data_IF_803905270514
#
_entry.id   IF_803905270514
#
_cell.length_a   1.000
_cell.length_b   1.000
_cell.length_c   1.000
_cell.angle_alpha   90.00
_cell.angle_beta   90.00
_cell.angle_gamma   90.00
#
_symmetry.space_group_name_H-M   'P 1'
#
loop_
_entity.id
_entity.type
_entity.pdbx_description
1 polymer ?
#
# COMPACT_ATOMS: atom_id res chain seq x y z
N UNK A 1 18.05 17.08 -14.61
CA UNK A 1 17.43 17.09 -13.62
C UNK A 1 17.84 17.14 -12.35
N UNK A 2 17.47 18.76 -11.48
CA UNK A 2 17.47 19.28 -10.67
C UNK A 2 18.05 18.04 -9.55
N UNK A 3 19.20 18.40 -8.78
CA UNK A 3 19.01 16.94 -7.38
C UNK A 3 18.23 17.30 -6.64
N UNK A 4 17.31 18.38 -6.42
CA UNK A 4 16.30 18.36 -5.81
C UNK A 4 15.30 17.72 -6.27
N UNK A 5 14.88 17.46 -7.21
CA UNK A 5 13.90 16.74 -8.24
C UNK A 5 13.79 15.31 -7.83
N UNK A 6 15.36 14.89 -8.11
CA UNK A 6 15.83 13.25 -7.67
C UNK A 6 15.80 13.14 -6.07
N UNK A 7 15.85 14.05 -5.22
CA UNK A 7 16.37 13.86 -3.48
C UNK A 7 14.42 13.34 -3.35
N UNK A 8 13.77 14.38 -4.03
CA UNK A 8 11.99 14.50 -3.25
C UNK A 8 11.80 12.98 -4.21
N UNK A 9 11.64 12.51 -5.61
CA UNK A 9 11.54 11.19 -5.82
C UNK A 9 12.07 10.36 -5.58
N UNK A 10 13.52 9.94 -4.17
CA UNK A 10 14.22 9.07 -3.64
C UNK A 10 13.35 8.99 -2.17
N UNK A 11 12.95 10.01 -1.92
CA UNK A 11 11.93 10.45 -0.59
C UNK A 11 10.58 9.63 -0.84
N UNK A 12 9.58 9.65 -1.89
CA UNK A 12 8.65 9.15 -2.33
C UNK A 12 8.77 7.66 -2.32
N UNK A 13 9.93 7.06 -3.37
CA UNK A 13 10.04 5.58 -3.47
C UNK A 13 10.48 5.04 -1.82
N UNK A 14 11.07 5.50 -0.83
CA UNK A 14 11.31 5.31 0.08
C UNK A 14 9.89 5.28 1.44
N UNK A 15 9.00 6.24 1.35
CA UNK A 15 7.92 6.49 1.90
C UNK A 15 7.05 5.24 1.40
N UNK A 16 6.92 4.67 -0.36
CA UNK A 16 6.36 3.73 -0.22
C UNK A 16 6.65 2.62 0.12
N UNK A 17 8.16 2.00 -0.20
CA UNK A 17 8.75 1.07 1.05
C UNK A 17 8.31 0.90 2.21
N UNK A 18 8.50 1.57 3.31
CA UNK A 18 8.05 1.80 4.16
C UNK A 18 6.39 1.76 4.94
N UNK A 19 5.50 2.26 3.63
CA UNK A 19 4.09 1.85 3.59
C UNK A 19 3.51 0.44 3.61
N UNK A 20 4.57 -0.28 2.78
CA UNK A 20 4.29 -1.09 2.07
C UNK A 20 4.82 -2.64 3.23
N UNK A 21 6.27 -2.24 3.97
CA UNK A 21 6.03 -2.60 4.75
C UNK A 21 5.02 -2.18 6.21
N UNK A 22 5.08 -1.33 6.28
CA UNK A 22 3.65 -1.48 7.49
C UNK A 22 2.81 -2.23 7.33
N UNK A 23 2.10 -1.84 6.20
CA UNK A 23 0.83 -3.16 5.39
C UNK A 23 1.21 -4.21 5.92
N UNK A 24 2.23 -5.08 5.66
CA UNK A 24 2.66 -6.49 5.95
C UNK A 24 2.66 -6.62 7.45
N UNK A 25 3.14 -6.18 7.98
CA UNK A 25 2.93 -5.67 9.75
C UNK A 25 2.06 -5.68 10.47
N UNK A 26 1.12 -4.67 9.90
CA UNK A 26 0.13 -4.25 10.95
C UNK A 26 -0.96 -5.63 10.27
N UNK A 27 -1.26 -6.39 8.76
CA UNK A 27 -1.95 -7.54 8.71
C UNK A 27 -1.19 -8.61 9.32
N UNK A 28 -0.52 -8.94 9.61
CA UNK A 28 -0.07 -9.91 10.60
C UNK A 28 -0.34 -10.13 11.85
N UNK A 29 -0.30 -8.41 12.52
CA UNK A 29 -0.80 -8.16 13.80
C UNK A 29 -1.99 -8.52 13.91
N UNK A 30 -3.04 -7.60 13.01
CA UNK A 30 -4.72 -8.03 13.02
C UNK A 30 -5.12 -9.91 12.85
N UNK A 31 -3.76 -10.04 11.86
CA UNK A 31 -4.50 -12.20 11.67
C UNK A 31 -2.86 -12.49 11.35
N UNK A 32 -2.92 -13.28 12.84
CA UNK A 32 -1.79 -13.45 13.09
C UNK A 32 -1.43 -15.11 12.34
N UNK A 33 -2.38 -15.60 12.06
CA UNK A 33 -2.62 -17.04 10.96
C UNK A 33 -2.50 -16.39 9.37
N UNK A 34 -1.58 -17.21 8.87
CA UNK A 34 -0.81 -16.81 7.59
C UNK A 34 -1.72 -17.37 6.68
N UNK A 35 -2.42 -18.61 6.98
CA UNK A 35 -3.55 -19.82 6.42
C UNK A 35 -4.62 -18.51 6.09
N UNK A 36 -4.98 -18.34 7.14
CA UNK A 36 -6.61 -17.12 7.18
C UNK A 36 -5.90 -15.85 5.98
N UNK A 37 -5.06 -15.46 6.70
CA UNK A 37 -4.58 -14.28 5.48
C UNK A 37 -4.64 -14.21 4.33
N UNK A 38 -3.39 -15.78 3.83
CA UNK A 38 -3.92 -15.81 2.19
C UNK A 38 -4.95 -15.79 1.60
N UNK A 39 -6.36 -16.58 2.76
CA UNK A 39 -7.80 -16.19 1.47
C UNK A 39 -8.62 -14.87 1.61
N UNK A 40 -7.53 -13.57 2.30
CA UNK A 40 -8.14 -12.50 2.52
C UNK A 40 -9.36 -12.15 3.32
N UNK A 41 -9.46 -13.16 3.89
CA UNK A 41 -10.21 -12.75 4.98
C UNK A 41 -9.10 -12.43 6.29
N UNK A 42 -9.95 -11.52 7.54
CA UNK A 42 -9.43 -10.86 8.27
C UNK A 42 -9.77 -11.12 9.79
N UNK A 43 -11.02 -11.53 9.36
CA UNK A 43 -12.09 -12.06 11.08
C UNK A 43 -11.42 -13.76 11.15
N UNK A 44 -10.82 -14.05 12.55
CA UNK A 44 -10.89 -15.23 12.88
C UNK A 44 -11.93 -15.69 12.50
N UNK A 45 -12.74 -17.44 11.93
CA UNK A 45 -13.93 -17.69 11.59
C UNK A 45 -14.56 -17.79 13.19
N UNK A 46 -15.92 -17.96 13.41
CA UNK A 46 -16.63 -18.42 14.60
C UNK A 46 -15.92 -20.14 15.00
N UNK A 47 -15.45 -20.06 15.83
CA UNK A 47 -15.01 -21.36 16.61
C UNK A 47 -13.57 -21.68 15.77
N UNK A 48 -12.84 -21.35 15.87
CA UNK A 48 -10.94 -21.00 15.44
C UNK A 48 -10.56 -20.24 16.57
N UNK A 49 -11.39 -18.85 16.79
CA UNK A 49 -10.62 -17.98 17.76
C UNK A 49 -9.87 -18.75 18.96
N UNK A 50 -8.83 -18.41 19.46
CA UNK A 50 -8.61 -19.13 20.43
C UNK A 50 -9.02 -18.74 21.87
N UNK A 51 -10.31 -18.12 21.64
CA UNK A 51 -11.12 -17.83 22.68
C UNK A 51 -11.86 -18.27 23.05
N UNK A 52 -12.53 -18.83 21.58
CA UNK A 52 -14.16 -19.49 21.15
C UNK A 52 -13.34 -21.18 21.50
N UNK A 53 -12.02 -21.94 21.32
CA UNK A 53 -11.42 -22.88 21.72
C UNK A 53 -11.26 -22.84 23.39
N UNK A 54 -10.73 -21.86 23.35
CA UNK A 54 -10.16 -21.97 25.56
C UNK A 54 -12.13 -21.93 26.01
N UNK A 55 -13.11 -21.00 25.86
CA UNK A 55 -14.47 -21.35 26.13
C UNK A 55 -14.62 -22.50 25.91
N UNK A 56 -14.88 -23.53 25.08
CA UNK A 56 -15.39 -24.45 24.69
C UNK A 56 -14.58 -25.61 25.49
N UNK A 57 -13.25 -25.52 25.77
CA UNK A 57 -12.23 -26.87 26.61
C UNK A 57 -12.65 -26.18 28.13
N UNK A 58 -13.65 -25.47 28.59
CA UNK A 58 -13.73 -25.04 30.12
C UNK A 58 -15.21 -25.50 29.96
N UNK A 59 -15.90 -25.36 29.02
CA UNK A 59 -17.37 -25.86 29.24
C UNK A 59 -17.41 -27.58 28.98
N UNK A 60 -16.31 -28.31 28.60
CA UNK A 60 -16.09 -29.11 28.71
C UNK A 60 -15.41 -29.56 30.36
N UNK A 61 -14.73 -29.38 30.44
CA UNK A 61 -14.24 -29.21 31.68
C UNK A 61 -14.91 -29.09 33.07
N UNK A 62 -16.00 -28.70 32.80
CA UNK A 62 -17.08 -28.13 33.79
C UNK A 62 -17.42 -29.49 34.41
N UNK A 63 -17.65 -30.07 33.36
CA UNK A 63 -18.38 -32.10 33.93
C UNK A 63 -17.69 -32.37 35.14
N UNK A 64 -16.21 -32.01 34.72
CA UNK A 64 -15.06 -32.44 36.11
C UNK A 64 -15.02 -31.68 37.30
N UNK A 65 -15.82 -30.70 37.81
CA UNK A 65 -15.85 -29.93 38.85
C UNK A 65 -16.96 -30.05 39.67
N UNK A 66 -16.19 -29.72 40.95
CA UNK A 66 -17.50 -29.50 41.80
C UNK A 66 -18.55 -28.53 41.53
N UNK A 67 -19.72 -28.74 42.10
CA UNK A 67 -20.75 -27.58 42.54
C UNK A 67 -20.64 -26.29 42.10
N UNK A 68 -19.95 -25.66 43.41
CA UNK A 68 -19.22 -24.82 43.89
C UNK A 68 -18.49 -24.03 42.82
N UNK A 69 -17.57 -24.16 42.13
CA UNK A 69 -16.95 -23.66 41.08
C UNK A 69 -17.35 -23.41 39.75
N UNK A 70 -18.39 -24.33 39.21
CA UNK A 70 -19.44 -24.23 37.93
C UNK A 70 -19.62 -22.55 38.01
N UNK A 71 -19.98 -22.10 38.69
CA UNK A 71 -20.37 -20.59 38.05
C UNK A 71 -19.24 -19.89 37.87
N UNK A 72 -18.33 -20.28 38.29
CA UNK A 72 -16.54 -19.12 38.51
C UNK A 72 -16.30 -19.62 37.09
N UNK A 73 -16.36 -20.93 36.28
CA UNK A 73 -16.21 -21.13 34.90
C UNK A 73 -17.38 -20.39 33.85
N UNK A 74 -18.68 -20.50 33.97
CA UNK A 74 -19.58 -20.07 33.76
C UNK A 74 -19.11 -19.04 33.28
N UNK A 75 -18.84 -17.72 34.30
CA UNK A 75 -18.17 -16.17 34.35
C UNK A 75 -17.30 -16.46 33.95
N UNK A 76 -16.01 -17.11 33.35
CA UNK A 76 -15.01 -17.02 32.53
C UNK A 76 -15.12 -17.33 30.90
N UNK A 77 -16.29 -18.28 30.68
CA UNK A 77 -17.00 -18.33 29.49
C UNK A 77 -17.56 -17.49 29.25
N UNK A 78 -18.31 -16.39 29.87
CA UNK A 78 -18.99 -14.99 29.43
C UNK A 78 -17.88 -13.71 28.82
N UNK A 79 -16.62 -14.22 29.78
CA UNK A 79 -15.84 -13.40 29.16
C UNK A 79 -15.17 -13.43 28.10
N UNK A 80 -14.51 -14.93 27.71
CA UNK A 80 -13.94 -15.03 26.84
C UNK A 80 -14.71 -15.25 25.57
N UNK A 81 -16.36 -15.53 25.49
CA UNK A 81 -17.06 -14.91 24.64
C UNK A 81 -17.30 -13.46 24.28
N UNK A 82 -17.01 -13.13 25.21
CA UNK A 82 -16.96 -11.29 24.72
C UNK A 82 -16.08 -10.89 24.03
N UNK A 83 -14.77 -11.50 24.82
CA UNK A 83 -13.14 -10.93 24.26
C UNK A 83 -13.47 -11.46 22.60
N UNK A 84 -13.72 -13.14 22.54
CA UNK A 84 -13.85 -12.93 20.92
C UNK A 84 -14.46 -12.21 20.30
N UNK A 85 -16.00 -11.44 20.17
CA UNK A 85 -16.33 -10.84 19.87
C UNK A 85 -15.55 -9.32 19.54
N UNK A 86 -15.36 -8.69 20.90
CA UNK A 86 -14.91 -7.28 20.60
C UNK A 86 -13.37 -7.48 19.55
N UNK A 87 -12.87 -8.48 19.78
CA UNK A 87 -11.52 -8.95 18.91
C UNK A 87 -12.00 -8.88 17.64
N UNK A 88 -12.87 -9.52 16.98
CA UNK A 88 -13.35 -9.64 15.32
C UNK A 88 -14.21 -7.97 15.09
N UNK A 89 -14.73 -7.71 15.93
CA UNK A 89 -14.90 -6.45 15.46
C UNK A 89 -14.23 -5.41 15.42
N UNK A 90 -12.58 -5.44 16.46
CA UNK A 90 -11.34 -4.50 16.10
C UNK A 90 -10.83 -5.16 14.86
N UNK A 91 -10.65 -6.40 14.61
CA UNK A 91 -10.10 -6.88 13.09
C UNK A 91 -10.89 -6.26 12.50
N UNK A 92 -11.79 -6.21 12.08
CA UNK A 92 -12.82 -5.54 11.18
C UNK A 92 -12.52 -4.04 10.82
N UNK A 93 -12.92 -3.18 12.22
CA UNK A 93 -11.93 -1.54 11.88
C UNK A 93 -10.53 -1.56 11.58
N UNK A 94 -9.59 -2.18 12.24
CA UNK A 94 -7.97 -2.61 11.82
C UNK A 94 -8.53 -2.41 10.35
N UNK A 95 -8.68 -3.62 9.88
CA UNK A 95 -8.85 -3.37 8.07
C UNK A 95 -9.41 -2.51 7.49
N UNK A 96 -10.36 -1.88 8.29
CA UNK A 96 -10.56 -0.42 6.90
C UNK A 96 -9.31 0.31 7.32
N UNK A 97 -8.79 0.73 8.12
CA UNK A 97 -7.15 1.50 8.22
C UNK A 97 -6.56 0.77 7.42
N UNK A 98 -5.75 -0.25 7.59
CA UNK A 98 -5.26 -0.97 6.66
C UNK A 98 -5.78 -0.93 5.17
N UNK A 99 -7.03 -0.75 4.83
CA UNK A 99 -7.15 -0.74 3.49
C UNK A 99 -6.77 0.71 2.84
N UNK A 100 -6.64 1.61 3.70
CA UNK A 100 -6.22 3.18 2.70
C UNK A 100 -4.46 3.66 2.86
N UNK A 101 -4.03 2.44 3.46
CA UNK A 101 -2.71 1.98 3.06
C UNK A 101 -2.21 1.48 1.69
N UNK A 102 -3.27 0.57 1.53
CA UNK A 102 -2.83 -0.28 0.60
C UNK A 102 -3.55 0.49 -0.70
N UNK A 103 -4.29 1.44 -0.48
CA UNK A 103 -5.01 2.42 -1.55
C UNK A 103 -3.63 3.38 -2.38
N UNK A 104 -3.10 3.92 -1.03
CA UNK A 104 -1.92 4.35 -1.84
C UNK A 104 -0.86 3.60 -2.61
N UNK A 105 -0.50 2.37 -2.48
CA UNK A 105 0.11 1.60 -3.11
C UNK A 105 -0.48 1.47 -4.82
N UNK A 106 -1.70 0.99 -4.84
CA UNK A 106 -2.45 1.02 -6.07
C UNK A 106 -3.07 2.20 -6.88
N UNK A 107 -3.04 3.23 -6.15
CA UNK A 107 -3.17 4.61 -6.90
C UNK A 107 -2.39 5.49 -6.91
N UNK A 108 -2.24 6.19 -6.37
CA UNK A 108 -0.95 7.16 -5.84
C UNK A 108 0.17 7.13 -6.47
N UNK A 109 0.93 5.88 -6.22
CA UNK A 109 2.17 5.41 -5.72
C UNK A 109 2.20 5.07 -7.21
N UNK A 110 1.23 4.14 -7.86
CA UNK A 110 1.56 4.19 -9.36
C UNK A 110 1.19 4.77 -10.56
N UNK A 111 0.10 6.17 -9.84
CA UNK A 111 0.18 7.34 -10.73
C UNK A 111 1.56 8.35 -10.85
N UNK A 112 2.26 7.98 -9.75
CA UNK A 112 3.40 8.71 -9.80
C UNK A 112 4.39 7.93 -11.08
N UNK A 113 4.49 6.32 -10.68
CA UNK A 113 5.24 6.23 -11.54
C UNK A 113 5.22 5.69 -12.93
N UNK A 114 3.63 5.95 -13.65
CA UNK A 114 3.19 6.49 -14.63
C UNK A 114 3.71 7.45 -15.31
N UNK A 115 3.59 8.81 -14.62
CA UNK A 115 4.06 10.04 -14.82
C UNK A 115 5.71 9.70 -15.07
N UNK A 116 5.81 9.77 -14.13
CA UNK A 116 7.75 9.76 -14.14
C UNK A 116 8.30 8.25 -15.48
N UNK A 117 7.68 7.53 -15.62
CA UNK A 117 7.65 6.46 -17.00
C UNK A 117 7.60 7.59 -18.15
N UNK A 118 6.42 8.37 -18.41
CA UNK A 118 6.13 9.57 -19.27
C UNK A 118 7.03 10.43 -19.26
N UNK A 119 7.26 11.24 -18.26
CA UNK A 119 8.82 12.29 -18.19
C UNK A 119 9.79 11.79 -18.73
N UNK A 120 10.03 10.47 -18.38
CA UNK A 120 11.61 10.32 -18.93
C UNK A 120 11.71 9.73 -20.40
N UNK A 121 10.46 9.45 -21.01
CA UNK A 121 10.45 9.31 -22.26
C UNK A 121 10.30 10.52 -22.91
N UNK A 122 10.03 11.54 -22.39
CA UNK A 122 9.28 12.73 -22.87
C UNK A 122 10.73 13.84 -22.90
N UNK A 123 11.88 13.16 -21.59
CA UNK A 123 12.96 13.80 -21.63
C UNK A 123 14.13 13.25 -22.76
N UNK A 124 13.88 12.04 -23.03
CA UNK A 124 14.90 11.33 -24.02
C UNK A 124 14.67 11.48 -25.30
N UNK A 125 13.20 11.90 -25.82
CA UNK A 125 12.59 12.83 -26.84
C UNK A 125 13.46 14.05 -27.03
N UNK A 126 13.31 14.61 -25.87
CA UNK A 126 13.82 15.72 -26.10
C UNK A 126 15.31 16.27 -25.82
N UNK A 127 16.25 14.63 -25.62
CA UNK A 127 17.66 15.29 -26.07
C UNK A 127 17.93 14.36 -27.19
N UNK A 128 17.25 13.19 -27.85
CA UNK A 128 17.66 13.30 -28.84
C UNK A 128 17.12 14.24 -30.26
N UNK A 129 16.42 15.17 -29.71
CA UNK A 129 15.69 15.72 -31.21
C UNK A 129 16.58 17.55 -30.86
N UNK A 130 17.42 18.00 -29.81
CA UNK A 130 18.26 18.59 -29.21
C UNK A 130 19.44 18.37 -29.82
N UNK A 131 19.60 16.61 -29.99
CA UNK A 131 20.83 16.33 -31.24
C UNK A 131 20.88 15.96 -32.12
N UNK A 132 19.64 15.69 -32.36
CA UNK A 132 19.22 16.14 -34.05
C UNK A 132 19.96 17.40 -34.81
N UNK A 133 19.22 18.94 -33.76
CA UNK A 133 19.36 20.23 -33.82
C UNK A 133 20.79 20.58 -34.48
N UNK A 134 21.87 19.99 -33.32
CA UNK A 134 23.22 20.02 -33.28
C UNK A 134 23.80 19.52 -34.43
N UNK A 135 23.17 18.31 -35.14
CA UNK A 135 23.83 17.42 -36.65
C UNK A 135 23.13 18.62 -37.62
N UNK A 136 22.52 18.84 -37.76
CA UNK A 136 22.13 19.28 -39.07
C UNK A 136 23.49 20.59 -39.54
N UNK A 137 23.16 20.74 -40.75
CA UNK A 137 24.10 21.04 -41.28
C UNK A 137 23.86 22.12 -42.61
N UNK A 138 22.30 22.38 -42.68
CA UNK A 138 21.85 23.66 -43.74
C UNK A 138 20.88 24.55 -42.93
N UNK A 139 20.92 25.70 -42.70
CA UNK A 139 19.82 25.84 -42.80
C UNK A 139 18.35 25.83 -42.20
N UNK A 140 17.73 25.16 -43.64
CA UNK A 140 16.73 24.57 -44.34
C UNK A 140 16.14 23.35 -42.87
N UNK A 141 17.55 22.67 -42.47
CA UNK A 141 17.50 21.45 -41.86
C UNK A 141 17.23 22.09 -40.10
N UNK A 142 18.05 23.23 -39.93
CA UNK A 142 17.91 23.79 -38.64
C UNK A 142 16.56 23.85 -38.26
N UNK A 143 16.42 24.90 -39.09
CA UNK A 143 14.85 25.04 -39.16
C UNK A 143 13.58 24.32 -38.92
N UNK A 144 13.54 23.29 -39.21
CA UNK A 144 12.55 22.45 -39.53
C UNK A 144 12.93 21.37 -38.50
N UNK A 145 14.08 21.01 -38.03
CA UNK A 145 14.36 20.32 -36.86
C UNK A 145 14.07 20.93 -35.55
N UNK A 146 13.97 22.42 -35.12
CA UNK A 146 14.43 23.48 -34.00
C UNK A 146 12.54 23.28 -34.03
N UNK A 147 11.71 23.43 -34.99
CA UNK A 147 10.41 23.41 -34.72
C UNK A 147 9.84 21.91 -33.79
N UNK A 148 10.61 20.64 -34.49
CA UNK A 148 10.34 19.83 -33.73
C UNK A 148 11.23 19.49 -32.46
N UNK A 149 11.89 20.33 -32.12
CA UNK A 149 12.83 20.32 -30.50
C UNK A 149 11.99 21.38 -29.53
N UNK A 150 11.20 22.39 -30.20
CA UNK A 150 10.40 22.98 -29.54
C UNK A 150 8.89 22.26 -28.94
N UNK A 151 8.61 21.16 -29.89
CA UNK A 151 7.55 20.47 -29.62
C UNK A 151 7.79 19.75 -28.32
N UNK A 152 8.83 19.25 -28.46
CA UNK A 152 9.43 17.98 -27.51
C UNK A 152 9.82 18.72 -26.18
N UNK A 153 9.68 19.68 -26.14
CA UNK A 153 10.61 20.76 -24.88
C UNK A 153 8.97 21.07 -24.53
N UNK A 154 8.36 21.60 -25.08
CA UNK A 154 6.58 21.48 -24.42
C UNK A 154 6.11 20.26 -23.89
N UNK A 155 6.55 19.09 -24.57
CA UNK A 155 5.97 17.82 -24.19
C UNK A 155 6.72 17.49 -22.99
N UNK A 156 7.79 17.99 -22.56
CA UNK A 156 8.86 17.56 -21.82
C UNK A 156 8.26 18.61 -20.40
N UNK A 157 7.77 20.11 -20.75
CA UNK A 157 7.43 20.56 -19.77
C UNK A 157 6.38 20.12 -19.04
N UNK A 158 4.92 19.82 -19.83
CA UNK A 158 3.99 19.39 -19.16
C UNK A 158 3.89 17.95 -18.24
N UNK A 159 4.95 16.93 -18.80
CA UNK A 159 5.48 15.90 -18.12
C UNK A 159 5.70 16.14 -16.81
N UNK A 160 6.93 17.21 -16.87
CA UNK A 160 7.45 17.39 -15.57
C UNK A 160 6.38 18.36 -14.53
N UNK A 161 6.00 19.17 -14.87
CA UNK A 161 4.59 19.90 -13.95
C UNK A 161 3.57 18.62 -12.99
N UNK A 162 3.51 17.49 -14.29
CA UNK A 162 2.38 16.34 -13.77
C UNK A 162 2.99 16.03 -12.41
N UNK A 163 4.36 15.41 -12.76
CA UNK A 163 5.44 15.13 -12.02
C UNK A 163 5.50 15.96 -10.40
N UNK A 164 5.91 17.14 -10.95
CA UNK A 164 5.77 18.41 -9.73
C UNK A 164 5.17 18.26 -8.93
N UNK A 165 3.61 18.33 -9.35
CA UNK A 165 2.95 18.33 -8.78
C UNK A 165 2.30 17.65 -7.85
N UNK A 166 2.63 16.10 -8.03
CA UNK A 166 2.42 15.02 -7.30
C UNK A 166 3.36 14.58 -5.81
N UNK A 167 4.85 14.85 -6.03
CA UNK A 167 5.78 14.84 -5.13
C UNK A 167 5.93 16.26 -4.05
#
# INVERSE_FOLDING_TARGET
MTPEFNNDMQRYDSYHESVLKLVDLLEAANQPDPAIRATGRVECPKDEDPMDKMKRALEAFQEFLPQDKVDKVVKICSILDHAAKCKRDYQIKKRACIRHLRRFDSLEYKTLVEHREQFNQAKANMDMAKHDVKQAKTTEQIERRAVLYQQTVEVFDEHCNKVSNIL
#
